data_IF_956543929683
#
_entry.id   IF_956543929683
#
_cell.length_a   1.000
_cell.length_b   1.000
_cell.length_c   1.000
_cell.angle_alpha   90.00
_cell.angle_beta   90.00
_cell.angle_gamma   90.00
#
_symmetry.space_group_name_H-M   'P 1'
#
loop_
_entity.id
_entity.type
_entity.pdbx_description
1 polymer ?
#
# COMPACT_ATOMS: atom_id res chain seq x y z
N UNK A 1 -4.48 18.49 2.28
CA UNK A 1 -3.31 18.97 1.63
C UNK A 1 -1.96 17.40 0.84
N UNK A 2 -1.64 17.45 -0.21
CA UNK A 2 -1.16 16.21 -1.07
C UNK A 2 0.12 16.57 -0.72
N UNK A 3 0.79 15.47 0.20
CA UNK A 3 2.47 15.25 0.78
C UNK A 3 3.14 14.87 -0.17
N UNK A 4 2.87 13.66 -1.09
CA UNK A 4 3.42 12.64 -2.18
C UNK A 4 2.57 12.14 -2.99
N UNK A 5 3.19 11.89 -4.13
CA UNK A 5 2.88 10.97 -5.28
C UNK A 5 3.87 9.54 -5.41
N UNK A 6 3.69 8.71 -5.55
CA UNK A 6 4.24 7.38 -5.97
C UNK A 6 3.46 6.93 -6.94
N UNK A 7 4.71 6.14 -7.97
CA UNK A 7 4.41 5.57 -9.18
C UNK A 7 5.39 4.16 -9.38
N UNK A 8 4.96 3.06 -9.18
CA UNK A 8 5.54 1.61 -10.25
C UNK A 8 5.08 0.87 -11.09
N UNK A 9 6.09 0.59 -11.66
CA UNK A 9 5.84 -0.34 -12.56
C UNK A 9 6.71 -1.72 -12.23
N UNK A 10 5.90 -2.90 -12.42
CA UNK A 10 6.51 -4.19 -12.06
C UNK A 10 6.25 -5.41 -13.48
N UNK A 11 6.72 -5.41 -14.58
CA UNK A 11 7.29 -6.75 -14.81
C UNK A 11 6.66 -8.04 -14.14
N UNK A 12 5.65 -8.55 -14.85
CA UNK A 12 4.72 -9.90 -14.13
C UNK A 12 5.74 -10.83 -14.71
N UNK A 13 5.99 -10.90 -15.85
CA UNK A 13 7.28 -12.66 -16.07
C UNK A 13 8.38 -12.54 -15.21
N UNK A 14 8.94 -11.33 -14.84
CA UNK A 14 9.88 -11.16 -14.14
C UNK A 14 9.94 -11.45 -13.02
N UNK A 15 8.61 -10.89 -12.43
CA UNK A 15 8.24 -10.82 -11.14
C UNK A 15 7.84 -12.53 -10.50
N UNK A 16 7.37 -13.18 -11.53
CA UNK A 16 7.52 -14.66 -11.40
C UNK A 16 8.14 -15.34 -10.87
N UNK A 17 9.26 -15.37 -12.38
CA UNK A 17 10.71 -15.91 -12.05
C UNK A 17 11.23 -15.57 -10.12
N UNK A 18 11.28 -14.41 -10.07
CA UNK A 18 11.76 -13.90 -8.41
C UNK A 18 11.18 -14.54 -7.56
N UNK A 19 10.21 -14.89 -7.50
CA UNK A 19 8.97 -15.50 -6.59
C UNK A 19 9.36 -16.94 -7.14
N UNK A 20 9.68 -17.70 -7.91
CA UNK A 20 10.08 -18.86 -8.36
C UNK A 20 11.34 -18.96 -7.50
N UNK A 21 12.40 -18.57 -8.23
CA UNK A 21 13.78 -18.80 -7.71
C UNK A 21 14.49 -18.07 -6.41
N UNK A 22 13.35 -17.50 -5.65
CA UNK A 22 13.72 -16.66 -4.11
C UNK A 22 12.98 -16.78 -3.60
N UNK A 23 12.24 -17.65 -3.10
CA UNK A 23 11.19 -18.03 -1.66
C UNK A 23 11.10 -17.38 -1.08
N UNK A 24 12.05 -16.94 -0.27
CA UNK A 24 12.05 -16.21 1.04
C UNK A 24 11.93 -14.43 0.39
N UNK A 25 11.73 -14.26 -0.94
CA UNK A 25 11.23 -13.17 -1.07
C UNK A 25 9.66 -12.55 -0.81
N UNK A 26 9.19 -14.29 -1.10
CA UNK A 26 7.81 -13.73 -1.11
C UNK A 26 7.31 -13.72 0.98
N UNK A 27 8.12 -14.52 1.77
CA UNK A 27 8.15 -14.54 2.50
C UNK A 27 8.64 -12.73 3.34
N UNK A 28 9.53 -11.74 2.94
CA UNK A 28 10.14 -10.94 3.66
C UNK A 28 8.88 -9.80 3.17
N UNK A 29 8.24 -9.57 1.98
CA UNK A 29 7.80 -8.45 0.97
C UNK A 29 6.16 -8.80 1.58
N UNK A 30 5.72 -9.40 1.37
CA UNK A 30 4.27 -10.47 1.49
C UNK A 30 3.60 -10.65 2.68
N UNK A 31 2.57 -10.41 3.12
CA UNK A 31 1.92 -10.44 4.41
C UNK A 31 1.38 -12.05 3.99
N UNK A 32 0.95 -12.99 5.23
CA UNK A 32 0.34 -14.18 5.26
C UNK A 32 -1.08 -13.85 4.77
N UNK A 33 -1.84 -13.00 4.53
CA UNK A 33 -3.00 -13.17 3.82
C UNK A 33 -2.55 -12.56 2.23
N UNK A 34 -1.55 -11.50 1.77
CA UNK A 34 -1.24 -11.43 0.25
C UNK A 34 -0.42 -12.53 -0.39
N UNK A 35 0.29 -13.43 0.40
CA UNK A 35 0.63 -14.43 0.17
C UNK A 35 -0.35 -15.53 -0.25
N UNK A 36 -1.34 -15.84 0.13
CA UNK A 36 -2.48 -16.64 -0.60
C UNK A 36 -3.07 -15.93 -2.23
N UNK A 37 -3.04 -14.85 -2.68
CA UNK A 37 -3.46 -14.29 -3.62
C UNK A 37 -2.19 -15.01 -5.13
N UNK A 38 -2.60 -15.26 -6.52
CA UNK A 38 -2.57 -15.15 -7.27
C UNK A 38 -1.49 -14.54 -7.61
N UNK A 39 -0.30 -15.06 -8.27
CA UNK A 39 0.65 -13.85 -9.19
C UNK A 39 0.84 -12.97 -9.82
N UNK A 40 -0.24 -12.71 -10.27
CA UNK A 40 -0.77 -11.58 -11.02
C UNK A 40 -0.96 -10.62 -10.09
N UNK A 41 -2.04 -10.70 -8.47
CA UNK A 41 -2.74 -9.98 -8.32
C UNK A 41 -0.96 -9.55 -6.99
N UNK A 42 -0.13 -10.87 -6.61
CA UNK A 42 1.23 -10.69 -5.70
C UNK A 42 2.10 -9.27 -6.32
N UNK A 43 1.91 -9.68 -7.53
CA UNK A 43 3.01 -8.43 -8.76
C UNK A 43 2.07 -6.78 -8.76
N UNK A 44 0.72 -7.03 -8.83
CA UNK A 44 -0.10 -5.71 -8.35
C UNK A 44 0.50 -5.09 -7.14
N UNK A 45 0.63 -5.87 -5.69
CA UNK A 45 0.38 -5.36 -4.85
C UNK A 45 2.12 -5.37 -4.33
N UNK A 46 2.89 -5.40 -4.99
CA UNK A 46 4.55 -5.66 -5.24
C UNK A 46 4.66 -4.11 -5.65
N UNK A 47 4.01 -3.81 -6.47
CA UNK A 47 4.13 -2.30 -7.23
C UNK A 47 3.63 -1.32 -6.44
N UNK A 48 2.49 -1.95 -5.75
CA UNK A 48 1.51 -1.18 -4.64
C UNK A 48 2.74 -0.43 -3.10
N UNK A 49 3.08 -1.80 -3.04
CA UNK A 49 4.48 -1.49 -1.89
C UNK A 49 5.29 -0.31 -2.15
N UNK A 50 5.79 -0.86 -3.41
CA UNK A 50 7.18 0.05 -3.66
C UNK A 50 6.69 1.92 -4.63
N UNK A 51 5.59 2.13 -4.56
CA UNK A 51 4.74 3.06 -5.04
C UNK A 51 4.76 4.00 -3.33
N UNK A 52 3.80 3.04 -2.40
CA UNK A 52 4.00 3.63 -0.75
C UNK A 52 5.25 4.18 -0.50
N UNK A 53 6.55 2.94 -0.71
CA UNK A 53 7.88 3.47 -0.57
C UNK A 53 8.10 4.84 -0.76
N UNK A 54 7.65 5.18 -2.36
CA UNK A 54 8.54 6.20 -3.09
C UNK A 54 7.57 7.34 -2.00
N UNK A 55 6.22 7.61 -1.76
CA UNK A 55 5.80 8.57 -1.26
C UNK A 55 6.24 8.77 0.26
N UNK A 56 7.02 7.79 0.76
CA UNK A 56 7.33 7.64 1.91
C UNK A 56 8.89 8.37 1.98
N UNK A 57 9.25 8.59 0.62
CA UNK A 57 10.91 8.70 0.70
C UNK A 57 12.12 7.67 0.72
N UNK A 58 11.32 6.67 0.64
CA UNK A 58 12.12 5.59 1.00
C UNK A 58 13.16 5.40 1.48
N UNK A 59 13.24 5.31 2.80
CA UNK A 59 13.86 5.43 4.17
C UNK A 59 14.09 4.26 4.46
N UNK A 60 15.66 3.72 4.72
CA UNK A 60 16.30 2.40 5.25
C UNK A 60 15.50 2.39 6.45
N UNK A 61 15.61 0.65 6.78
CA UNK A 61 14.68 0.04 8.02
C UNK A 61 12.89 0.12 7.64
N UNK A 62 12.35 0.39 6.80
CA UNK A 62 11.25 -0.01 6.38
C UNK A 62 10.75 -1.36 6.54
N UNK A 63 10.27 -1.89 7.13
CA UNK A 63 9.76 -3.50 6.83
C UNK A 63 8.47 -3.67 5.94
N UNK A 64 8.26 -4.09 4.78
CA UNK A 64 7.32 -4.24 4.21
C UNK A 64 6.05 -4.96 4.40
N UNK A 65 5.92 -5.96 5.50
CA UNK A 65 5.41 -6.20 6.31
C UNK A 65 4.38 -5.42 7.04
N UNK A 66 4.90 -4.38 7.15
CA UNK A 66 4.37 -2.99 7.97
C UNK A 66 3.38 -2.72 7.07
N UNK A 67 3.08 -2.70 5.78
CA UNK A 67 1.97 -2.14 4.88
C UNK A 67 1.14 -3.45 4.24
N UNK A 68 0.10 -3.76 4.71
CA UNK A 68 -0.67 -4.77 3.68
C UNK A 68 -1.38 -4.03 2.55
N UNK A 69 -1.96 -4.90 1.63
CA UNK A 69 -2.60 -4.08 0.61
C UNK A 69 -3.61 -5.10 -0.01
N UNK A 70 -4.72 -4.38 0.68
CA UNK A 70 -6.21 -5.43 1.25
C UNK A 70 -7.29 -5.22 0.01
N UNK A 71 -8.02 -5.61 0.36
CA UNK A 71 -9.33 -5.43 -1.11
C UNK A 71 -10.59 -5.35 -0.38
N UNK A 72 -11.64 -4.64 -0.74
CA UNK A 72 -12.53 -4.17 0.17
C UNK A 72 -13.81 -4.93 -0.60
N UNK A 73 -14.80 -5.49 -0.10
CA UNK A 73 -15.57 -6.53 -0.70
C UNK A 73 -15.83 -5.99 -2.53
N UNK A 74 -16.23 -5.14 -2.65
CA UNK A 74 -16.61 -4.27 -3.77
C UNK A 74 -15.46 -4.39 -4.56
N UNK A 75 -13.69 -4.70 -4.29
CA UNK A 75 -12.74 -5.43 -5.24
C UNK A 75 -12.03 -3.80 -4.84
N UNK A 76 -12.11 -2.82 -4.10
CA UNK A 76 -11.35 -1.61 -4.32
C UNK A 76 -10.17 -1.73 -3.12
N UNK A 77 -8.82 -1.29 -3.37
CA UNK A 77 -7.50 -1.39 -2.88
C UNK A 77 -7.59 -0.62 -1.68
N UNK A 78 -7.05 -0.83 -0.92
CA UNK A 78 -6.65 -0.02 0.48
C UNK A 78 -5.59 -1.05 1.13
N UNK A 79 -4.63 0.34 2.24
CA UNK A 79 -3.37 0.08 2.75
C UNK A 79 -3.73 -0.30 4.48
N UNK A 80 -3.14 -1.02 5.13
CA UNK A 80 -3.35 -1.62 6.46
C UNK A 80 -2.14 -1.51 6.73
N UNK A 81 -1.73 -0.38 7.50
CA UNK A 81 -0.02 0.28 7.42
C UNK A 81 -0.19 0.08 9.50
N UNK A 82 1.14 -0.47 9.08
CA UNK A 82 1.17 -0.63 10.85
C UNK A 82 2.91 -0.57 11.07
N UNK A 83 3.60 -0.52 12.35
CA UNK A 83 4.84 -0.36 12.55
C UNK A 83 5.42 0.73 12.07
N UNK A 84 7.02 0.29 11.39
CA UNK A 84 7.70 1.07 10.63
C UNK A 84 6.83 1.88 9.36
N UNK A 85 6.01 1.78 8.86
CA UNK A 85 5.44 2.37 7.83
C UNK A 85 4.56 3.20 8.68
N UNK A 86 3.50 2.58 9.30
CA UNK A 86 3.30 3.98 10.12
C UNK A 86 3.47 5.09 10.94
N UNK A 87 4.47 4.54 11.31
CA UNK A 87 5.55 5.68 12.14
C UNK A 87 5.88 6.11 11.07
N UNK A 88 6.47 5.90 10.28
CA UNK A 88 6.91 7.07 9.33
C UNK A 88 5.83 8.07 8.69
N UNK A 89 4.79 7.17 8.45
CA UNK A 89 3.45 8.26 7.79
C UNK A 89 3.26 9.03 8.71
N UNK A 90 3.16 8.84 9.76
CA UNK A 90 2.87 10.19 10.83
C UNK A 90 3.96 10.86 10.93
N UNK A 91 5.39 10.67 10.46
CA UNK A 91 6.45 11.29 11.26
C UNK A 91 6.62 12.52 9.75
N UNK A 92 5.85 12.18 8.42
CA UNK A 92 5.85 13.21 7.59
C UNK A 92 3.80 13.79 7.57
N UNK A 93 3.10 13.55 8.59
CA UNK A 93 1.92 14.10 8.63
C UNK A 93 0.91 13.47 7.50
N UNK A 94 1.12 12.07 7.24
CA UNK A 94 0.72 11.61 6.30
C UNK A 94 -0.67 10.88 7.29
N UNK A 95 -1.82 10.94 6.81
CA UNK A 95 -3.26 10.54 7.69
C UNK A 95 -4.25 9.68 6.54
N UNK A 96 -3.50 9.99 5.28
CA UNK A 96 -4.57 9.30 4.24
C UNK A 96 -3.60 8.70 3.21
N UNK A 97 -3.56 7.71 2.62
CA UNK A 97 -3.47 7.57 1.23
C UNK A 97 -4.09 6.74 0.31
N UNK A 98 -3.96 6.99 -1.11
CA UNK A 98 -5.06 6.68 -2.39
C UNK A 98 -4.32 5.95 -2.85
N UNK A 99 -4.95 4.42 -3.18
CA UNK A 99 -4.09 3.85 -3.79
C UNK A 99 -4.78 3.19 -5.23
N UNK A 100 -4.39 3.20 -6.71
CA UNK A 100 -4.83 2.83 -7.61
C UNK A 100 -3.96 1.83 -8.66
N UNK A 101 -4.37 0.65 -8.54
CA UNK A 101 -4.13 -0.22 -9.19
C UNK A 101 -4.32 -1.06 -11.07
N UNK A 102 -3.32 -1.69 -11.73
CA UNK A 102 -3.97 -1.72 -12.99
C UNK A 102 -3.02 -2.89 -13.66
N UNK A 103 -3.18 -3.76 -13.94
CA UNK A 103 -2.09 -4.38 -14.87
C UNK A 103 -2.88 -4.53 -16.05
N UNK A 104 -1.82 -4.42 -17.40
CA UNK A 104 -1.93 -4.74 -18.88
C UNK A 104 -0.79 -5.31 -19.23
N UNK A 105 -0.91 -7.40 -19.42
CA UNK A 105 0.13 -7.77 -19.24
C UNK A 105 0.67 -7.36 -20.58
N UNK A 106 2.66 -7.33 -19.97
CA UNK A 106 3.15 -7.82 -19.20
C UNK A 106 3.37 -6.93 -17.84
N UNK A 107 3.02 -6.15 -17.92
CA UNK A 107 3.15 -4.93 -16.20
C UNK A 107 1.64 -4.97 -15.74
N UNK A 108 2.06 -4.49 -14.57
CA UNK A 108 1.60 -4.22 -13.52
C UNK A 108 1.87 -2.62 -12.69
N UNK A 109 0.76 -2.34 -12.80
CA UNK A 109 1.17 -0.62 -12.29
C UNK A 109 0.53 -0.39 -11.06
N UNK A 110 1.49 0.87 -10.02
CA UNK A 110 0.41 1.17 -8.67
C UNK A 110 0.40 2.82 -9.10
N UNK A 111 -0.08 3.50 -8.27
CA UNK A 111 -0.31 4.77 -7.73
C UNK A 111 -0.52 5.03 -6.63
N UNK A 112 0.46 5.76 -6.10
CA UNK A 112 0.32 6.20 -4.70
C UNK A 112 -0.11 7.41 -4.08
N UNK A 113 -0.81 8.24 -3.70
CA UNK A 113 -1.17 9.49 -3.29
C UNK A 113 -1.66 9.84 -1.97
N UNK A 114 -0.19 10.45 -1.12
CA UNK A 114 -0.11 11.01 0.48
C UNK A 114 -0.75 12.65 0.71
N UNK A 115 -1.90 12.29 1.42
CA UNK A 115 -2.29 13.53 1.69
C UNK A 115 -2.31 13.75 3.38
N UNK A 116 -2.30 15.14 4.01
CA UNK A 116 -2.82 15.00 5.46
C UNK A 116 -4.02 15.91 5.00
N UNK A 117 -5.25 15.20 5.99
CA UNK A 117 -6.64 15.64 5.70
C UNK A 117 -6.83 16.71 7.11
N UNK A 118 -7.39 17.64 7.44
CA UNK A 118 -7.95 18.22 9.14
C UNK A 118 -9.28 17.59 9.49
N UNK A 119 -9.15 17.56 10.95
CA UNK A 119 -10.17 16.83 11.52
C UNK A 119 -11.52 17.37 10.56
N UNK A 120 -12.12 18.20 10.09
CA UNK A 120 -13.05 18.51 9.43
C UNK A 120 -13.11 17.57 8.37
N UNK A 121 -12.16 18.28 7.37
CA UNK A 121 -12.23 17.30 6.08
C UNK A 121 -12.40 15.98 6.77
N UNK A 122 -11.69 15.28 6.91
CA UNK A 122 -11.98 13.78 7.68
C UNK A 122 -13.32 13.50 7.89
N UNK A 123 -14.19 14.24 8.58
CA UNK A 123 -15.40 14.29 9.33
C UNK A 123 -16.56 14.51 8.01
N UNK A 124 -16.16 15.31 7.46
CA UNK A 124 -16.76 15.38 5.83
C UNK A 124 -16.61 14.11 4.66
N UNK A 125 -16.01 14.09 4.98
CA UNK A 125 -15.83 12.53 4.23
C UNK A 125 -16.13 11.17 4.41
N UNK A 126 -16.50 11.07 6.10
CA UNK A 126 -16.89 10.19 6.74
C UNK A 126 -18.63 10.07 6.50
N UNK A 127 -19.08 11.36 5.73
CA UNK A 127 -20.82 11.42 5.66
C UNK A 127 -20.88 11.21 4.06
N UNK A 128 -19.83 10.94 3.54
CA UNK A 128 -20.69 11.04 2.22
C UNK A 128 -20.06 9.53 0.97
N UNK A 129 -19.40 8.52 1.85
CA UNK A 129 -19.28 7.47 1.14
C UNK A 129 -18.35 7.19 2.28
N UNK A 130 -18.60 5.75 3.57
CA UNK A 130 -17.94 4.90 4.34
C UNK A 130 -17.18 4.11 3.78
N UNK A 131 -17.27 3.11 2.46
CA UNK A 131 -17.35 2.44 1.96
C UNK A 131 -16.08 2.40 0.39
N UNK A 132 -16.52 3.87 -0.21
CA UNK A 132 -15.94 4.07 -1.41
C UNK A 132 -14.31 4.66 -1.29
N UNK A 133 -13.93 5.36 -0.04
CA UNK A 133 -13.02 5.31 0.13
C UNK A 133 -11.55 4.49 0.24
N UNK A 134 -10.56 4.56 0.06
CA UNK A 134 -9.20 3.82 0.21
C UNK A 134 -8.71 3.42 1.41
N UNK A 135 -9.48 3.58 2.44
CA UNK A 135 -8.99 3.42 3.89
C UNK A 135 -8.24 3.27 3.97
N UNK A 136 -7.06 3.88 4.66
CA UNK A 136 -5.72 3.59 5.35
C UNK A 136 -6.13 3.92 6.75
N UNK A 137 -5.84 2.45 6.92
CA UNK A 137 -5.93 2.54 8.41
C UNK A 137 -4.75 2.73 9.12
N UNK A 138 -4.39 3.60 9.55
CA UNK A 138 -3.29 3.42 10.61
C UNK A 138 -3.81 2.86 12.11
N UNK A 139 -3.15 1.67 12.14
CA UNK A 139 -2.95 1.10 13.55
C UNK A 139 -3.08 2.34 14.71
N UNK A 140 -3.89 2.04 15.62
CA UNK A 140 -2.92 2.73 16.87
C UNK A 140 -1.86 1.74 17.68
N UNK A 141 -1.17 2.30 18.19
CA UNK A 141 -0.24 1.66 18.68
C UNK A 141 -0.69 1.07 19.86
N UNK A 142 -0.37 -0.39 19.46
CA UNK A 142 -0.87 -0.88 21.04
C UNK A 142 -0.14 -0.44 21.99
N UNK A 143 0.58 0.67 22.74
CA UNK A 143 0.90 1.39 23.70
C UNK A 143 0.45 2.45 24.62
N UNK A 144 -0.77 2.72 23.60
CA UNK A 144 -1.68 4.19 24.14
C UNK A 144 -2.83 3.42 25.01
#
# INVERSE_FOLDING_TARGET
>A
MIIGIGVDTVNIERFERIVTETPAFVRRVFTPNERTRNIRSQAVRFAAKEAVAKVLGAPDGLNWQDCEVASSESGQPYLILTGTIAERARTLGINRLHLSLTHDEPVAVAIATAEYLSVTELAHLKRFDPESYSMTVLTEDPTD
#
